data_IF_222746581639
#
_entry.id   IF_222746581639
#
_cell.length_a   1.000
_cell.length_b   1.000
_cell.length_c   1.000
_cell.angle_alpha   90.00
_cell.angle_beta   90.00
_cell.angle_gamma   90.00
#
_symmetry.space_group_name_H-M   'P 1'
#
loop_
_entity.id
_entity.type
_entity.pdbx_description
1 polymer ?
#
# COMPACT_ATOMS: atom_id res chain seq x y z
N UNK A 1 -24.96 -14.84 -4.36
CA UNK A 1 -24.71 -15.97 -3.14
C UNK A 1 -25.84 -15.07 -2.57
N UNK A 2 -26.48 -16.01 -1.72
CA UNK A 2 -27.61 -15.47 -0.90
C UNK A 2 -27.29 -16.27 0.92
N UNK A 3 -27.98 -15.52 1.45
CA UNK A 3 -27.43 -16.25 2.78
C UNK A 3 -29.47 -16.55 3.80
N UNK A 4 -29.35 -16.93 4.35
CA UNK A 4 -31.19 -17.76 5.10
C UNK A 4 -30.61 -16.95 6.62
N UNK A 5 -31.37 -16.57 7.26
CA UNK A 5 -31.20 -16.07 8.71
C UNK A 5 -32.41 -15.80 9.33
N UNK A 6 -32.37 -16.76 10.33
CA UNK A 6 -33.66 -16.49 11.57
C UNK A 6 -34.06 -17.47 12.39
N UNK A 7 -35.21 -16.69 13.36
CA UNK A 7 -34.99 -17.55 14.73
C UNK A 7 -35.77 -18.48 15.11
N UNK A 8 -36.21 -19.51 15.75
CA UNK A 8 -37.70 -20.22 16.37
C UNK A 8 -38.81 -19.82 17.01
N UNK A 9 -38.38 -18.31 17.41
CA UNK A 9 -39.26 -17.43 17.96
C UNK A 9 -40.09 -18.14 19.37
N UNK A 10 -38.77 -18.60 20.24
CA UNK A 10 -39.25 -18.82 21.20
C UNK A 10 -38.46 -18.46 22.19
N UNK A 11 -39.11 -18.56 23.52
CA UNK A 11 -38.36 -17.03 24.97
C UNK A 11 -39.01 -16.28 24.97
N UNK A 12 -38.48 -15.45 26.27
CA UNK A 12 -39.36 -13.95 26.65
C UNK A 12 -39.14 -12.97 25.29
N UNK A 13 -40.09 -12.30 24.92
CA UNK A 13 -39.41 -11.13 24.17
C UNK A 13 -38.72 -11.46 22.79
N UNK A 14 -39.04 -12.58 21.81
CA UNK A 14 -38.50 -12.89 20.77
C UNK A 14 -37.80 -12.45 19.63
N UNK A 15 -39.03 -11.02 19.45
CA UNK A 15 -38.53 -9.91 18.45
C UNK A 15 -36.86 -9.70 18.26
N UNK A 16 -36.34 -9.88 17.33
CA UNK A 16 -35.16 -9.58 16.66
C UNK A 16 -35.05 -8.31 15.24
N UNK A 17 -34.85 -6.91 15.95
CA UNK A 17 -34.70 -6.29 14.97
C UNK A 17 -32.75 -6.55 14.30
N UNK A 18 -32.55 -6.96 12.41
CA UNK A 18 -31.85 -7.02 12.42
C UNK A 18 -31.06 -5.63 10.43
N UNK A 19 -30.35 -5.46 11.46
CA UNK A 19 -29.91 -4.14 10.52
C UNK A 19 -29.30 -4.42 9.86
N UNK A 20 -28.05 -5.12 9.47
CA UNK A 20 -27.54 -6.08 8.72
C UNK A 20 -26.26 -7.51 9.39
N UNK A 21 -25.81 -8.28 7.75
CA UNK A 21 -24.78 -9.15 8.42
C UNK A 21 -23.75 -8.78 7.47
N UNK A 22 -22.51 -8.97 8.30
CA UNK A 22 -21.02 -9.00 7.61
C UNK A 22 -20.54 -10.20 7.90
N UNK A 23 -19.69 -10.67 6.13
CA UNK A 23 -19.11 -12.27 6.01
C UNK A 23 -18.64 -11.88 5.76
N UNK A 24 -16.57 -12.18 6.44
CA UNK A 24 -15.71 -11.77 6.28
C UNK A 24 -15.09 -13.03 5.45
N UNK A 25 -14.98 -13.01 4.50
CA UNK A 25 -14.06 -14.36 3.53
C UNK A 25 -12.46 -14.36 3.94
N UNK A 26 -11.85 -15.07 4.41
CA UNK A 26 -10.68 -15.03 4.10
C UNK A 26 -10.48 -15.56 3.00
N UNK A 27 -9.18 -14.96 2.02
CA UNK A 27 -8.40 -15.23 0.87
C UNK A 27 -7.58 -15.92 1.10
N UNK A 28 -6.57 -16.66 0.25
CA UNK A 28 -5.57 -17.66 0.51
C UNK A 28 -4.40 -16.05 -0.01
N UNK A 29 -3.32 -15.91 0.40
CA UNK A 29 -2.31 -14.60 -0.24
C UNK A 29 -3.34 -13.08 0.17
N UNK A 30 -3.50 -13.01 1.65
CA UNK A 30 -3.64 -11.42 2.54
C UNK A 30 -4.64 -10.79 1.86
N UNK A 31 -5.82 -11.30 1.15
CA UNK A 31 -7.26 -10.62 0.54
C UNK A 31 -7.76 -11.04 2.05
N UNK A 32 -8.88 -9.82 2.70
CA UNK A 32 -9.62 -9.98 3.17
C UNK A 32 -11.23 -9.56 1.87
N UNK A 33 -12.09 -10.38 2.12
CA UNK A 33 -13.51 -10.26 0.95
C UNK A 33 -14.67 -9.91 1.93
N UNK A 34 -15.17 -8.85 2.58
CA UNK A 34 -16.27 -8.31 3.44
C UNK A 34 -17.73 -8.31 2.70
N UNK A 35 -18.55 -9.55 2.36
CA UNK A 35 -19.85 -9.34 1.86
C UNK A 35 -20.63 -8.55 3.18
N UNK A 36 -21.56 -7.44 2.69
CA UNK A 36 -22.18 -7.43 3.24
C UNK A 36 -23.83 -7.39 3.05
N UNK A 37 -25.00 -7.90 3.95
CA UNK A 37 -25.82 -8.56 3.88
C UNK A 37 -26.81 -6.99 4.52
N UNK A 38 -27.33 -5.86 3.53
CA UNK A 38 -28.49 -5.37 4.38
C UNK A 38 -29.71 -5.97 4.87
N UNK A 39 -30.26 -5.44 5.81
CA UNK A 39 -31.46 -6.01 5.86
C UNK A 39 -32.61 -5.01 6.50
N UNK A 40 -32.06 -4.53 7.93
CA UNK A 40 -33.16 -3.14 8.22
C UNK A 40 -34.49 -3.70 8.46
N UNK A 41 -34.94 -4.71 9.11
CA UNK A 41 -36.06 -5.44 9.12
C UNK A 41 -36.26 -6.32 10.66
N UNK A 42 -37.39 -5.91 11.28
CA UNK A 42 -37.69 -7.12 12.20
C UNK A 42 -37.72 -8.43 11.78
N UNK A 43 -37.41 -9.56 12.69
CA UNK A 43 -37.77 -11.07 12.51
C UNK A 43 -38.31 -11.16 14.16
N UNK A 44 -39.72 -10.87 13.49
CA UNK A 44 -40.77 -11.23 14.95
C UNK A 44 -42.37 -11.66 14.34
N UNK A 45 -42.72 -12.02 14.62
CA UNK A 45 -44.06 -12.42 14.45
C UNK A 45 -45.21 -11.72 14.59
N UNK A 46 -44.76 -10.35 15.99
CA UNK A 46 -45.52 -9.34 16.44
C UNK A 46 -45.09 -7.81 15.57
N UNK A 47 -44.04 -8.06 14.75
CA UNK A 47 -43.24 -6.64 14.71
C UNK A 47 -43.38 -6.46 12.75
N UNK A 48 -43.46 -5.54 11.77
CA UNK A 48 -43.05 -5.62 10.41
C UNK A 48 -43.94 -6.37 9.66
N UNK A 49 -43.52 -7.46 9.11
CA UNK A 49 -44.41 -8.42 8.54
C UNK A 49 -44.71 -9.88 9.06
N UNK A 50 -44.74 -9.59 10.00
CA UNK A 50 -44.37 -10.98 10.98
C UNK A 50 -43.53 -12.06 10.22
N UNK A 51 -42.52 -12.25 9.84
CA UNK A 51 -41.43 -13.14 8.94
C UNK A 51 -40.75 -12.67 10.20
N UNK A 52 -40.09 -14.32 10.36
CA UNK A 52 -38.94 -14.34 10.89
C UNK A 52 -37.49 -14.97 10.68
N UNK A 53 -37.82 -14.96 9.58
CA UNK A 53 -36.49 -15.35 8.42
C UNK A 53 -36.59 -14.86 7.65
N UNK A 54 -35.43 -14.12 6.89
CA UNK A 54 -35.27 -13.31 5.75
C UNK A 54 -34.20 -13.82 5.12
N UNK A 55 -34.46 -13.85 3.77
CA UNK A 55 -33.35 -14.25 2.29
C UNK A 55 -32.83 -12.79 2.13
N UNK A 56 -31.11 -13.09 2.26
CA UNK A 56 -30.75 -11.81 2.35
C UNK A 56 -29.82 -11.93 0.93
N UNK A 57 -29.33 -10.94 -0.05
CA UNK A 57 -28.28 -10.87 -1.14
C UNK A 57 -27.32 -9.90 -0.72
N UNK A 58 -26.47 -9.79 -1.11
CA UNK A 58 -24.86 -8.42 -0.56
C UNK A 58 -25.51 -7.54 -1.71
N UNK A 59 -24.86 -6.38 -1.45
CA UNK A 59 -25.72 -5.04 -2.38
C UNK A 59 -24.28 -4.77 -2.41
N UNK A 60 -22.97 -5.10 -1.45
CA UNK A 60 -21.56 -4.75 -1.97
C UNK A 60 -20.99 -5.50 -1.28
N UNK A 61 -19.57 -5.78 -2.10
CA UNK A 61 -18.14 -5.91 -0.84
C UNK A 61 -17.39 -5.01 -0.94
N UNK A 62 -16.67 -5.63 0.35
CA UNK A 62 -15.55 -4.53 0.66
C UNK A 62 -14.50 -5.42 0.27
N UNK A 63 -13.33 -5.37 -0.87
CA UNK A 63 -12.00 -5.50 -0.84
C UNK A 63 -10.93 -4.82 0.14
N UNK A 64 -10.72 -5.45 1.26
CA UNK A 64 -9.95 -4.96 2.06
C UNK A 64 -9.07 -5.88 1.87
N UNK A 65 -7.40 -4.89 1.11
CA UNK A 65 -6.08 -5.35 0.13
C UNK A 65 -5.41 -5.05 2.02
N UNK A 66 -4.69 -6.36 2.19
CA UNK A 66 -3.54 -5.98 3.32
C UNK A 66 -2.49 -5.28 2.33
N UNK A 67 -2.33 -4.10 3.08
CA UNK A 67 -0.80 -3.39 2.51
C UNK A 67 0.40 -3.96 3.29
N UNK A 68 1.02 -4.90 2.15
CA UNK A 68 2.45 -4.72 2.71
C UNK A 68 3.11 -3.85 3.39
N UNK A 69 4.18 -3.84 3.70
CA UNK A 69 5.41 -3.18 4.11
C UNK A 69 6.56 -3.63 3.11
N UNK A 70 7.22 -2.45 2.55
CA UNK A 70 8.11 -2.30 1.77
C UNK A 70 9.43 -1.06 2.91
N UNK A 71 10.16 -1.83 3.61
CA UNK A 71 11.33 -0.76 3.97
C UNK A 71 12.49 -0.64 2.68
N UNK A 72 12.50 0.91 2.42
CA UNK A 72 13.37 1.49 1.60
C UNK A 72 14.29 2.06 1.80
N UNK A 73 15.49 1.46 2.19
CA UNK A 73 16.81 2.12 2.91
C UNK A 73 17.46 2.68 1.52
N UNK A 74 17.69 4.09 1.28
CA UNK A 74 18.06 5.17 0.30
C UNK A 74 19.25 5.54 0.59
N UNK A 75 20.58 5.46 -0.13
CA UNK A 75 21.99 5.67 -0.21
C UNK A 75 22.28 6.44 -0.79
N UNK A 76 22.08 7.88 -0.24
CA UNK A 76 23.61 8.97 -0.57
C UNK A 76 24.72 8.68 -0.43
N UNK A 77 25.62 9.21 -1.98
CA UNK A 77 26.96 8.76 -2.04
C UNK A 77 27.59 9.36 -0.98
N UNK A 78 28.71 9.52 -0.98
CA UNK A 78 29.86 10.29 -0.81
C UNK A 78 31.06 11.03 -1.34
N UNK A 79 29.98 11.84 -2.44
CA UNK A 79 30.93 12.61 -3.06
C UNK A 79 31.12 14.52 -2.79
N UNK A 80 31.45 14.95 -2.96
CA UNK A 80 31.03 16.61 -3.05
C UNK A 80 30.08 17.23 -3.87
N UNK A 81 29.22 17.75 -3.17
CA UNK A 81 28.27 18.64 -3.41
C UNK A 81 26.51 16.68 -3.61
N UNK A 82 26.93 15.73 -3.38
CA UNK A 82 26.17 14.77 -3.45
C UNK A 82 24.71 14.66 -2.55
N UNK A 83 24.27 16.03 -1.89
CA UNK A 83 22.97 15.97 -1.40
C UNK A 83 22.27 16.84 -2.09
N UNK A 84 20.57 16.22 -1.58
CA UNK A 84 19.71 17.08 -2.55
C UNK A 84 18.89 17.90 -1.82
N UNK A 85 18.08 18.72 -2.29
CA UNK A 85 16.79 19.60 -1.38
C UNK A 85 15.59 19.06 -2.37
N UNK A 86 15.81 18.60 -3.29
CA UNK A 86 14.84 17.95 -4.47
C UNK A 86 13.70 17.57 -3.93
N UNK A 87 12.20 16.88 -4.00
CA UNK A 87 11.89 16.18 -4.12
C UNK A 87 11.94 14.82 -4.68
N UNK A 88 11.91 13.80 -4.07
CA UNK A 88 12.17 12.48 -4.41
C UNK A 88 11.18 12.05 -4.54
N UNK A 89 10.95 10.72 -5.47
CA UNK A 89 10.43 10.02 -5.65
C UNK A 89 10.62 8.80 -6.34
N UNK A 90 9.41 7.23 -6.13
CA UNK A 90 9.56 6.13 -6.29
C UNK A 90 9.19 5.06 -6.38
N UNK A 91 9.69 4.22 -7.24
CA UNK A 91 8.07 3.28 -7.94
C UNK A 91 8.94 1.98 -8.00
N UNK A 92 8.22 0.72 -7.10
CA UNK A 92 9.18 -0.22 -7.11
C UNK A 92 7.88 -1.07 -7.89
N UNK A 93 8.41 -2.02 -8.72
CA UNK A 93 7.83 -3.14 -9.73
C UNK A 93 8.44 -4.22 -9.31
N UNK A 94 7.57 -5.19 -9.19
CA UNK A 94 7.25 -7.12 -8.88
C UNK A 94 6.19 -7.67 -9.98
N UNK A 95 6.62 -9.03 -10.19
CA UNK A 95 5.62 -9.56 -10.83
C UNK A 95 4.21 -9.40 -10.70
N UNK A 96 3.92 -8.90 -10.05
CA UNK A 96 2.42 -8.67 -9.17
C UNK A 96 1.93 -7.55 -9.85
N UNK A 97 2.73 -6.63 -10.13
CA UNK A 97 2.30 -5.29 -10.33
C UNK A 97 3.17 -4.03 -9.79
N UNK A 98 2.80 -3.30 -9.45
CA UNK A 98 3.73 -1.56 -9.00
C UNK A 98 3.06 -1.11 -7.68
N UNK A 99 4.19 -0.21 -6.87
CA UNK A 99 3.66 0.20 -5.95
C UNK A 99 2.73 1.72 -6.13
N UNK A 100 2.56 2.17 -7.72
CA UNK A 100 2.65 3.68 -8.04
C UNK A 100 4.02 4.51 -7.60
N UNK A 101 3.34 5.72 -8.35
CA UNK A 101 4.76 6.94 -7.84
C UNK A 101 4.73 6.89 -6.61
N UNK A 102 5.29 6.99 -5.17
CA UNK A 102 5.54 7.18 -3.81
C UNK A 102 6.35 8.56 -3.76
N UNK A 103 6.36 10.00 -3.02
CA UNK A 103 7.39 10.90 -3.01
C UNK A 103 7.60 10.43 -1.53
N UNK A 104 8.94 10.27 -1.19
CA UNK A 104 9.32 10.01 0.17
C UNK A 104 10.27 11.45 0.72
N UNK A 105 8.55 11.65 1.60
CA UNK A 105 8.27 13.00 2.54
C UNK A 105 9.18 12.63 3.95
N UNK A 106 8.58 11.59 4.50
CA UNK A 106 9.06 11.16 5.75
C UNK A 106 10.32 9.89 6.05
N UNK A 107 11.32 10.68 6.28
CA UNK A 107 12.25 9.83 6.58
C UNK A 107 12.22 8.84 8.09
N UNK A 108 12.58 7.65 8.09
CA UNK A 108 12.12 7.03 9.51
C UNK A 108 13.67 7.30 10.17
N UNK A 109 14.97 7.61 9.99
CA UNK A 109 16.00 7.88 10.65
C UNK A 109 16.27 9.18 10.79
N UNK A 110 15.94 9.99 9.38
CA UNK A 110 16.39 11.16 9.34
C UNK A 110 15.40 12.44 9.56
N UNK A 111 15.41 13.38 9.44
CA UNK A 111 14.48 15.00 9.65
C UNK A 111 14.97 15.66 8.34
N UNK A 112 16.10 15.74 8.31
CA UNK A 112 16.86 16.10 6.99
C UNK A 112 17.55 15.03 6.24
N UNK A 113 16.84 14.67 5.03
CA UNK A 113 16.77 13.73 4.17
C UNK A 113 18.14 13.95 3.03
N UNK A 114 18.40 13.16 2.55
CA UNK A 114 19.40 12.96 1.25
C UNK A 114 20.58 13.77 1.30
N UNK A 115 21.06 13.66 3.08
CA UNK A 115 22.25 14.04 2.93
C UNK A 115 23.54 13.49 2.55
N UNK A 116 24.77 14.15 1.91
CA UNK A 116 25.92 13.30 1.88
C UNK A 116 26.69 11.96 2.81
N UNK A 117 26.27 10.78 1.95
CA UNK A 117 26.88 9.49 3.09
C UNK A 117 25.52 9.61 4.27
N UNK A 118 24.13 9.97 3.84
CA UNK A 118 23.31 9.65 4.46
C UNK A 118 22.52 8.20 3.84
N UNK A 119 21.78 7.38 4.64
CA UNK A 119 20.96 6.11 4.62
C UNK A 119 19.51 7.40 4.99
N UNK A 120 18.84 6.95 4.39
CA UNK A 120 17.21 7.71 4.58
C UNK A 120 16.46 6.00 4.77
N UNK A 121 15.53 6.04 5.62
CA UNK A 121 14.53 4.39 5.57
C UNK A 121 13.12 5.32 5.54
N UNK A 122 12.38 4.80 3.99
CA UNK A 122 11.41 4.97 4.19
C UNK A 122 10.22 3.79 4.05
N UNK A 123 8.93 3.53 4.37
CA UNK A 123 7.96 2.60 4.86
C UNK A 123 7.04 2.58 3.52
N UNK A 124 7.08 1.97 2.74
CA UNK A 124 5.98 1.76 1.39
C UNK A 124 4.95 0.92 1.42
N UNK A 125 3.60 1.49 1.50
CA UNK A 125 2.83 0.24 1.65
C UNK A 125 1.67 -0.17 0.53
N UNK A 126 1.85 -1.09 -0.12
CA UNK A 126 1.51 -1.88 -1.53
C UNK A 126 1.01 -3.04 -1.22
N UNK A 127 0.62 -3.53 -2.29
CA UNK A 127 0.12 -4.95 -2.43
C UNK A 127 1.31 -5.72 -2.46
N UNK A 128 0.77 -6.95 -2.30
CA UNK A 128 2.07 -7.51 -3.10
C UNK A 128 1.98 -7.79 -3.70
N UNK A 129 3.69 -7.20 -4.09
CA UNK A 129 4.25 -7.14 -5.62
C UNK A 129 5.08 -8.54 -6.00
N UNK A 130 4.84 -9.28 -5.24
CA UNK A 130 5.35 -10.74 -5.74
C UNK A 130 7.48 -10.44 -5.79
N UNK A 131 7.88 -11.33 -6.82
CA UNK A 131 9.14 -10.97 -6.80
C UNK A 131 9.28 -9.36 -7.53
N UNK A 132 10.16 -8.72 -6.49
CA UNK A 132 10.67 -7.21 -6.95
C UNK A 132 11.56 -7.64 -8.15
N UNK A 133 11.53 -6.74 -9.21
CA UNK A 133 12.84 -6.87 -10.09
C UNK A 133 13.60 -5.52 -10.77
N UNK A 134 12.85 -4.37 -10.40
CA UNK A 134 12.61 -3.12 -11.30
C UNK A 134 12.47 -2.18 -9.87
N UNK A 135 12.91 -0.79 -9.98
CA UNK A 135 12.80 0.09 -9.29
C UNK A 135 13.11 1.69 -10.13
N UNK A 136 11.91 2.94 -10.16
CA UNK A 136 12.22 3.75 -10.46
C UNK A 136 12.42 4.59 -9.97
N UNK A 137 13.69 5.65 -9.89
CA UNK A 137 13.70 6.67 -8.81
C UNK A 137 14.02 7.80 -9.49
N UNK A 138 13.27 9.35 -9.09
CA UNK A 138 13.26 10.23 -9.49
C UNK A 138 13.40 11.56 -8.97
N UNK A 139 14.30 12.56 -9.24
CA UNK A 139 14.35 14.13 -8.73
C UNK A 139 13.07 14.81 -9.14
N UNK A 140 12.44 15.64 -8.79
CA UNK A 140 11.81 16.84 -8.87
C UNK A 140 12.32 18.17 -9.84
N UNK A 141 13.88 18.10 -9.53
CA UNK A 141 14.70 19.17 -9.72
C UNK A 141 14.24 20.41 -8.99
N UNK A 142 13.39 20.56 -8.15
CA UNK A 142 13.06 21.73 -7.48
C UNK A 142 13.92 22.29 -6.38
N UNK A 143 14.15 23.59 -6.42
CA UNK A 143 15.18 24.39 -5.76
C UNK A 143 16.33 24.61 -5.92
N UNK A 144 17.27 25.13 -4.80
CA UNK A 144 18.51 25.26 -5.29
C UNK A 144 19.39 23.64 -4.73
N UNK A 145 20.69 23.40 -5.27
CA UNK A 145 21.03 22.43 -5.01
C UNK A 145 20.54 20.91 -4.93
N UNK A 146 19.79 20.74 -6.70
CA UNK A 146 19.15 19.69 -6.96
C UNK A 146 20.03 18.80 -7.42
N UNK A 147 21.13 18.77 -7.38
CA UNK A 147 22.14 17.55 -8.07
C UNK A 147 22.37 16.58 -7.18
N UNK A 148 21.63 15.80 -7.03
CA UNK A 148 21.99 13.81 -6.52
C UNK A 148 23.13 13.22 -6.72
N UNK A 149 23.57 12.84 -6.36
CA UNK A 149 24.24 11.57 -6.23
C UNK A 149 23.95 10.17 -5.29
N UNK A 150 23.26 9.69 -6.25
CA UNK A 150 22.42 8.22 -5.51
C UNK A 150 23.30 7.00 -5.38
N UNK A 151 23.76 6.05 -4.45
CA UNK A 151 24.79 5.48 -4.58
C UNK A 151 23.74 3.78 -5.09
N UNK A 152 22.77 3.39 -3.90
CA UNK A 152 21.93 2.63 -4.09
C UNK A 152 20.80 2.79 -3.50
N UNK A 153 19.57 1.90 -3.42
CA UNK A 153 18.52 1.55 -3.06
C UNK A 153 18.59 -0.13 -2.56
N UNK A 154 17.87 -0.12 -0.85
CA UNK A 154 17.59 -1.69 -0.55
C UNK A 154 16.07 -1.47 -0.26
N UNK A 155 15.50 -2.57 -1.19
CA UNK A 155 14.01 -2.90 -0.74
C UNK A 155 13.75 -3.92 -0.20
N UNK A 156 13.32 -4.41 1.09
CA UNK A 156 13.41 -5.32 2.38
C UNK A 156 11.85 -5.43 2.17
N UNK A 157 11.27 -6.79 2.01
CA UNK A 157 10.02 -7.22 2.37
C UNK A 157 10.19 -8.21 3.59
N UNK A 158 9.47 -8.84 3.41
CA UNK A 158 9.31 -9.83 4.84
C UNK A 158 10.19 -11.23 4.34
N UNK A 159 10.56 -11.53 2.80
CA UNK A 159 10.90 -12.54 2.40
C UNK A 159 12.36 -12.30 2.14
N UNK A 160 13.09 -10.74 1.38
CA UNK A 160 14.26 -10.87 1.06
C UNK A 160 14.40 -9.39 0.72
N UNK A 161 15.79 -8.95 0.63
CA UNK A 161 16.36 -7.80 0.41
C UNK A 161 17.03 -7.78 -1.16
N UNK A 162 16.03 -6.82 -1.91
CA UNK A 162 16.63 -6.23 -3.10
C UNK A 162 17.33 -4.90 -3.05
N UNK A 163 18.24 -5.42 -4.04
CA UNK A 163 19.30 -4.28 -3.59
C UNK A 163 19.87 -3.54 -5.49
N UNK A 164 19.23 -2.47 -5.72
CA UNK A 164 19.27 -1.27 -6.93
C UNK A 164 20.53 -0.56 -6.72
N UNK A 165 21.59 -0.89 -7.33
CA UNK A 165 22.94 -0.09 -7.67
C UNK A 165 22.65 1.25 -8.43
N UNK A 166 22.88 2.09 -8.27
CA UNK A 166 23.03 3.27 -9.14
C UNK A 166 24.17 3.80 -9.15
N UNK A 167 25.06 4.50 -8.14
CA UNK A 167 26.05 5.07 -8.71
C UNK A 167 26.40 6.19 -9.30
N UNK A 168 25.25 7.06 -9.67
CA UNK A 168 25.21 8.08 -10.75
C UNK A 168 24.84 9.47 -10.24
N UNK A 169 24.98 10.50 -10.73
CA UNK A 169 24.27 11.90 -10.89
C UNK A 169 22.89 12.02 -11.64
N UNK A 170 21.85 12.33 -10.29
CA UNK A 170 20.54 12.78 -10.42
C UNK A 170 20.53 14.03 -10.94
N UNK A 171 20.65 14.94 -11.76
CA UNK A 171 20.96 16.21 -12.12
C UNK A 171 20.91 17.40 -13.02
N UNK A 172 20.68 18.21 -13.08
CA UNK A 172 20.09 18.82 -14.43
C UNK A 172 21.30 19.20 -15.21
N UNK A 173 21.69 18.97 -16.34
CA UNK A 173 22.08 19.45 -16.74
C UNK A 173 21.97 19.98 -18.61
N UNK A 174 22.59 20.95 -19.43
CA UNK A 174 21.75 21.05 -20.47
C UNK A 174 21.77 20.43 -21.76
N UNK A 175 22.43 19.36 -21.66
CA UNK A 175 22.50 18.60 -22.56
C UNK A 175 21.55 16.91 -22.72
N UNK A 176 21.24 16.57 -21.83
CA UNK A 176 20.76 15.31 -21.80
C UNK A 176 20.12 15.25 -20.02
N UNK A 177 18.82 15.40 -19.75
CA UNK A 177 18.21 14.76 -18.39
C UNK A 177 18.01 13.70 -18.11
N UNK A 178 18.53 13.21 -17.15
CA UNK A 178 18.03 12.05 -16.70
C UNK A 178 18.07 12.70 -15.14
N UNK A 179 16.61 13.08 -14.49
CA UNK A 179 16.22 12.90 -13.16
C UNK A 179 15.32 11.91 -12.91
N UNK A 180 15.43 11.04 -13.43
CA UNK A 180 14.69 9.56 -13.68
C UNK A 180 15.66 8.56 -13.78
N UNK A 181 16.00 7.52 -12.70
CA UNK A 181 16.72 6.43 -13.36
C UNK A 181 15.50 4.98 -12.85
N UNK A 182 16.06 4.20 -13.71
CA UNK A 182 15.54 3.02 -14.08
C UNK A 182 16.67 1.61 -13.54
N UNK A 183 16.21 0.84 -12.33
CA UNK A 183 17.35 0.05 -11.90
C UNK A 183 16.61 -0.68 -11.76
N UNK A 184 17.76 -2.30 -11.96
CA UNK A 184 17.23 -3.61 -12.26
C UNK A 184 17.61 -4.14 -10.92
N UNK A 185 17.39 -5.24 -10.34
CA UNK A 185 17.94 -6.04 -9.71
C UNK A 185 19.29 -6.82 -10.33
N UNK A 186 20.32 -6.77 -9.30
CA UNK A 186 21.65 -7.58 -9.81
C UNK A 186 21.84 -8.80 -8.86
#
# INVERSE_FOLDING_TARGET
>A
EKIRIGHDNTGFCPAWHLDHVEICRLIPDQKTKTYVFQCNRWLAKNEDDGSIVRELVPEKFIEEKLNKKYIVDVYTGDKFGSRTNANVFLTIYGDKGDTGERELTHSQTNKNKFERKQIDRFIIESNDLGNVYKLKIRCDNNGMLSDWFLDKVDVKDERQIHIFYCEQWLAEDKDNSIFEQILYEK
#
